data_IF_538171583681
#
_entry.id   IF_538171583681
#
_cell.length_a   1.000
_cell.length_b   1.000
_cell.length_c   1.000
_cell.angle_alpha   90.00
_cell.angle_beta   90.00
_cell.angle_gamma   90.00
#
_symmetry.space_group_name_H-M   'P 1'
#
loop_
_entity.id
_entity.type
_entity.pdbx_description
1 polymer ?
#
# COMPACT_ATOMS: atom_id res chain seq x y z
N UNK A 1 -10.66 -11.14 15.92
CA UNK A 1 -9.91 -12.22 14.89
C UNK A 1 -8.24 -12.03 15.65
N UNK A 2 -7.14 -12.40 16.19
CA UNK A 2 -6.09 -11.84 16.59
C UNK A 2 -5.12 -11.99 15.45
N UNK A 3 -4.22 -11.61 14.53
CA UNK A 3 -3.36 -12.02 13.94
C UNK A 3 -2.33 -11.97 14.66
N UNK A 4 -2.29 -13.71 14.03
CA UNK A 4 -1.25 -14.37 14.85
C UNK A 4 0.29 -13.91 14.71
N UNK A 5 1.67 -14.01 15.65
CA UNK A 5 2.55 -13.44 15.97
C UNK A 5 3.37 -13.87 14.31
N UNK A 6 4.44 -14.09 13.74
CA UNK A 6 5.11 -14.15 12.42
C UNK A 6 5.31 -15.31 12.98
N UNK A 7 5.32 -16.05 11.77
CA UNK A 7 5.68 -17.61 12.13
C UNK A 7 7.39 -17.83 12.23
N UNK A 8 8.40 -18.43 12.70
CA UNK A 8 9.46 -18.91 12.46
C UNK A 8 10.19 -18.69 13.99
N UNK A 9 11.71 -19.05 14.18
CA UNK A 9 12.41 -19.17 15.31
C UNK A 9 12.93 -17.95 15.41
N UNK A 10 12.93 -17.57 16.47
CA UNK A 10 13.82 -16.37 16.90
C UNK A 10 15.41 -16.45 16.70
N UNK A 11 16.16 -15.73 16.27
CA UNK A 11 17.31 -15.75 16.15
C UNK A 11 18.38 -15.47 17.30
N UNK A 12 19.47 -15.87 17.98
CA UNK A 12 20.24 -15.95 18.27
C UNK A 12 21.04 -13.97 18.09
N UNK A 13 21.20 -13.09 19.27
CA UNK A 13 21.50 -11.97 19.10
C UNK A 13 22.79 -11.96 17.57
N UNK A 14 24.24 -12.54 18.34
CA UNK A 14 24.86 -12.55 16.61
C UNK A 14 24.60 -12.89 15.73
N UNK A 15 23.52 -13.85 15.74
CA UNK A 15 23.22 -14.11 14.53
C UNK A 15 22.08 -13.25 13.81
N UNK A 16 21.18 -12.91 14.52
CA UNK A 16 20.31 -11.71 13.88
C UNK A 16 21.06 -10.55 13.66
N UNK A 17 22.52 -10.00 14.43
CA UNK A 17 23.26 -8.95 13.89
C UNK A 17 24.45 -9.35 12.51
N UNK A 18 24.51 -10.00 11.88
CA UNK A 18 25.19 -10.70 10.86
C UNK A 18 23.80 -10.16 10.00
N UNK A 19 22.89 -11.26 9.65
CA UNK A 19 21.53 -10.73 9.02
C UNK A 19 21.42 -9.35 8.59
N UNK A 20 21.12 -8.72 9.82
CA UNK A 20 20.74 -7.37 9.84
C UNK A 20 22.18 -6.92 8.83
N UNK A 21 22.83 -6.71 9.12
CA UNK A 21 23.95 -6.21 8.43
C UNK A 21 23.91 -6.27 6.81
N UNK A 22 23.71 -8.10 6.43
CA UNK A 22 23.78 -8.72 5.26
C UNK A 22 22.19 -7.83 4.11
N UNK A 23 21.41 -7.57 5.12
CA UNK A 23 20.19 -7.08 4.49
C UNK A 23 20.23 -5.46 4.31
N UNK A 24 20.93 -5.07 5.10
CA UNK A 24 21.98 -3.25 5.09
C UNK A 24 22.36 -3.23 3.79
N UNK A 25 23.25 -3.93 3.90
CA UNK A 25 24.28 -4.21 2.49
C UNK A 25 23.89 -4.51 1.40
N UNK A 26 22.51 -5.12 0.69
CA UNK A 26 22.26 -5.65 -0.14
C UNK A 26 20.80 -4.48 -0.25
N UNK A 27 20.22 -3.55 0.43
CA UNK A 27 19.51 -2.57 0.42
C UNK A 27 19.91 -1.46 0.56
N UNK A 28 21.59 -1.42 0.08
CA UNK A 28 22.00 -0.21 0.03
C UNK A 28 21.94 1.06 1.02
N UNK A 29 21.50 0.42 2.31
CA UNK A 29 21.80 1.33 3.46
C UNK A 29 22.86 1.70 4.51
N UNK A 30 22.57 2.80 5.43
CA UNK A 30 23.87 3.14 6.34
C UNK A 30 23.60 2.78 7.60
N UNK A 31 22.38 1.93 7.56
CA UNK A 31 21.93 2.36 9.19
C UNK A 31 21.02 0.31 9.40
N UNK A 32 20.86 0.11 10.07
CA UNK A 32 20.19 -0.87 10.95
C UNK A 32 19.23 -1.03 11.36
N UNK A 33 18.37 -0.56 10.73
CA UNK A 33 16.58 0.00 11.20
C UNK A 33 16.39 -0.93 9.93
N UNK A 34 15.02 -0.97 10.13
CA UNK A 34 14.33 -2.02 9.25
C UNK A 34 13.60 -1.03 7.90
N UNK A 35 14.03 -1.91 6.51
CA UNK A 35 14.61 -1.10 5.73
C UNK A 35 13.23 -0.82 4.81
N UNK A 36 12.24 -1.63 5.25
CA UNK A 36 10.79 -1.32 4.31
C UNK A 36 10.36 -0.41 4.17
N UNK A 37 9.59 0.31 3.25
CA UNK A 37 8.63 1.44 2.82
C UNK A 37 7.94 1.34 3.74
N UNK A 38 7.33 2.41 3.68
CA UNK A 38 6.66 3.20 4.74
C UNK A 38 5.81 3.98 4.16
N UNK A 39 4.29 3.61 3.94
CA UNK A 39 3.48 4.64 3.30
C UNK A 39 2.95 5.80 4.48
N UNK A 40 2.79 7.24 3.96
CA UNK A 40 2.10 8.29 4.05
C UNK A 40 0.49 8.20 3.84
N UNK A 41 -0.38 8.81 5.12
CA UNK A 41 -1.56 8.71 5.02
C UNK A 41 -2.39 10.00 3.70
N UNK A 42 -3.11 9.09 2.95
CA UNK A 42 -3.56 9.96 2.05
C UNK A 42 -4.88 11.09 2.52
N UNK A 43 -4.80 12.22 1.81
CA UNK A 43 -5.36 13.53 2.49
C UNK A 43 -5.63 14.12 0.96
N UNK A 44 -6.24 15.01 1.12
CA UNK A 44 -6.66 15.82 -0.22
C UNK A 44 -5.48 16.59 -1.68
N UNK A 45 -4.49 16.79 -0.39
CA UNK A 45 -4.23 17.23 -1.52
C UNK A 45 -2.75 16.23 -2.53
N UNK A 46 -3.25 15.05 -2.45
CA UNK A 46 -3.21 14.19 -2.87
C UNK A 46 -3.52 13.76 -4.23
N UNK A 47 -4.55 14.47 -4.27
CA UNK A 47 -5.59 14.13 -5.45
C UNK A 47 -4.65 14.78 -6.57
N UNK A 48 -4.36 15.56 -6.55
CA UNK A 48 -3.70 16.32 -7.63
C UNK A 48 -2.23 15.66 -8.37
N UNK A 49 -1.18 14.71 -7.25
CA UNK A 49 -0.98 13.57 -7.34
C UNK A 49 -1.42 12.73 -8.26
N UNK A 50 -1.93 11.96 -7.81
CA UNK A 50 -3.21 10.60 -8.50
C UNK A 50 -3.75 11.23 -10.11
N UNK A 51 -3.92 12.43 -10.30
CA UNK A 51 -4.61 13.48 -11.59
C UNK A 51 -3.31 13.56 -12.61
N UNK A 52 -2.31 13.40 -12.22
CA UNK A 52 -1.14 14.03 -12.64
C UNK A 52 -0.18 13.08 -13.05
N UNK A 53 -0.27 11.91 -12.17
CA UNK A 53 1.11 10.55 -12.35
C UNK A 53 0.38 9.25 -12.27
N UNK A 54 0.88 8.65 -12.78
CA UNK A 54 0.47 7.33 -13.00
C UNK A 54 0.97 6.33 -11.65
N UNK A 55 -0.61 5.73 -11.06
CA UNK A 55 -0.74 4.81 -9.71
C UNK A 55 -1.05 3.70 -10.15
N UNK A 56 -0.90 2.67 -9.27
CA UNK A 56 -1.71 1.68 -8.72
C UNK A 56 -1.97 1.86 -8.00
N UNK A 57 -3.62 0.95 -7.22
CA UNK A 57 -4.17 0.49 -6.39
C UNK A 57 -4.49 -0.89 -6.21
N UNK A 58 -4.00 -1.00 -4.56
CA UNK A 58 -5.04 -2.03 -4.54
C UNK A 58 -5.27 -2.58 -3.16
N UNK A 59 -6.10 -3.23 -2.41
CA UNK A 59 -6.50 -2.90 -1.15
C UNK A 59 -5.68 -3.02 0.05
N UNK A 60 -5.67 -2.50 0.79
CA UNK A 60 -5.08 -2.47 2.24
C UNK A 60 -5.24 -3.76 3.46
N UNK A 61 -4.56 -4.98 3.05
CA UNK A 61 -4.93 -5.69 3.86
C UNK A 61 -4.09 -5.34 5.60
N UNK A 62 -5.51 -5.94 6.47
CA UNK A 62 -4.88 -5.43 7.49
C UNK A 62 -4.51 -7.23 8.21
N UNK A 63 -3.27 -7.26 7.81
CA UNK A 63 -2.41 -8.03 8.30
C UNK A 63 -0.11 -7.58 8.87
N UNK A 64 0.55 -8.87 8.91
CA UNK A 64 1.62 -8.06 9.13
C UNK A 64 2.28 -8.29 8.22
N UNK A 65 2.67 -6.82 7.92
CA UNK A 65 3.80 -6.60 7.18
C UNK A 65 5.59 -7.09 7.72
N UNK A 66 5.86 -7.80 6.93
CA UNK A 66 7.00 -7.99 7.14
C UNK A 66 7.87 -8.54 5.34
N UNK A 67 9.21 -8.17 5.71
CA UNK A 67 10.13 -8.67 4.31
C UNK A 67 10.28 -10.21 4.58
N UNK A 68 10.65 -10.55 3.06
CA UNK A 68 10.85 -11.96 2.94
C UNK A 68 12.77 -11.88 2.55
N UNK A 69 12.88 -12.71 3.51
CA UNK A 69 14.67 -12.38 2.99
C UNK A 69 15.15 -13.60 2.52
N UNK A 70 15.87 -14.18 1.94
CA UNK A 70 16.01 -15.55 0.99
C UNK A 70 17.74 -14.79 1.18
N UNK A 71 18.37 -16.27 1.64
CA UNK A 71 20.16 -16.46 1.98
C UNK A 71 20.72 -17.59 1.95
N UNK A 72 21.70 -17.77 1.57
CA UNK A 72 22.38 -18.92 1.36
C UNK A 72 23.15 -19.10 2.95
N UNK A 73 22.91 -20.07 3.60
CA UNK A 73 23.80 -20.88 4.76
C UNK A 73 25.09 -21.64 3.80
N UNK A 74 26.34 -21.21 3.77
CA UNK A 74 27.77 -21.26 3.15
C UNK A 74 28.02 -22.27 4.09
N UNK A 75 27.84 -23.00 5.45
CA UNK A 75 28.47 -24.14 5.62
C UNK A 75 27.43 -25.48 5.66
N UNK A 76 26.21 -25.51 5.47
CA UNK A 76 25.33 -26.54 5.13
C UNK A 76 25.01 -26.68 3.93
N UNK A 77 25.05 -25.55 2.78
CA UNK A 77 25.05 -25.22 1.27
C UNK A 77 23.06 -25.45 1.20
N UNK A 78 22.59 -24.59 2.30
CA UNK A 78 21.57 -25.01 2.23
C UNK A 78 20.40 -23.27 1.85
N UNK A 79 19.03 -23.31 1.19
CA UNK A 79 18.43 -22.10 1.57
C UNK A 79 17.81 -21.80 3.20
N UNK A 80 18.47 -20.56 3.59
CA UNK A 80 17.74 -20.02 4.38
C UNK A 80 16.17 -18.99 4.12
N UNK A 81 15.50 -19.09 4.75
CA UNK A 81 14.10 -18.10 4.27
C UNK A 81 13.93 -17.43 6.02
N UNK A 82 14.02 -16.03 6.37
CA UNK A 82 13.79 -15.37 7.24
C UNK A 82 12.66 -14.44 7.53
N UNK A 83 11.69 -14.21 8.34
CA UNK A 83 10.71 -13.09 7.87
C UNK A 83 10.81 -11.72 8.84
N UNK A 84 11.14 -10.70 8.40
CA UNK A 84 11.50 -9.38 8.97
C UNK A 84 10.59 -8.31 9.23
N UNK A 85 10.09 -8.50 10.67
CA UNK A 85 8.70 -7.61 10.72
C UNK A 85 9.34 -6.27 11.09
N UNK A 86 8.25 -5.04 11.26
CA UNK A 86 8.60 -3.70 11.46
C UNK A 86 9.29 -2.91 12.19
N UNK A 87 10.02 -4.03 13.74
CA UNK A 87 10.64 -3.83 15.09
C UNK A 87 12.14 -4.28 14.21
N UNK A 88 12.46 -4.98 12.68
CA UNK A 88 13.48 -5.34 12.59
C UNK A 88 14.14 -6.47 12.97
N UNK A 89 13.44 -7.45 13.43
CA UNK A 89 13.12 -8.83 14.29
C UNK A 89 13.22 -9.87 13.03
N UNK A 90 14.11 -10.89 13.39
CA UNK A 90 14.13 -11.42 12.50
C UNK A 90 13.83 -13.26 12.64
N UNK A 91 12.89 -13.98 11.82
CA UNK A 91 11.95 -15.08 12.58
C UNK A 91 12.80 -15.89 11.33
N UNK A 92 13.23 -16.88 11.76
CA UNK A 92 13.41 -18.07 10.30
C UNK A 92 12.59 -18.86 10.35
N UNK A 93 12.04 -19.22 9.15
CA UNK A 93 11.12 -20.20 8.75
C UNK A 93 11.74 -21.39 7.96
N UNK A 94 11.26 -22.65 8.89
CA UNK A 94 11.41 -23.59 8.65
C UNK A 94 10.76 -24.27 7.14
N UNK A 95 11.73 -25.18 6.62
CA UNK A 95 10.71 -25.78 5.58
C UNK A 95 10.17 -24.51 4.64
N UNK A 96 10.43 -23.69 4.35
CA UNK A 96 10.21 -22.60 3.35
C UNK A 96 10.98 -22.88 1.91
N UNK A 97 10.82 -23.24 0.66
CA UNK A 97 11.21 -23.26 -0.43
C UNK A 97 10.98 -22.78 -1.75
N UNK A 98 12.01 -21.94 -2.13
CA UNK A 98 11.72 -21.11 -3.05
C UNK A 98 12.11 -21.76 -5.09
N UNK A 99 11.63 -22.63 -5.59
CA UNK A 99 12.22 -23.42 -6.54
C UNK A 99 12.58 -22.68 -7.40
N UNK A 100 13.88 -22.44 -8.44
CA UNK A 100 13.88 -21.59 -9.34
C UNK A 100 13.16 -22.27 -10.29
N UNK A 101 12.65 -21.39 -11.31
CA UNK A 101 11.75 -21.82 -12.67
C UNK A 101 12.66 -22.16 -13.35
N UNK A 102 12.03 -23.14 -14.08
CA UNK A 102 12.65 -24.46 -15.10
C UNK A 102 13.71 -25.65 -14.42
N UNK A 103 13.99 -25.62 -13.19
CA UNK A 103 15.05 -26.38 -12.01
C UNK A 103 14.01 -27.08 -11.47
N UNK A 104 14.18 -28.53 -12.63
CA UNK A 104 13.37 -29.57 -12.61
C UNK A 104 14.06 -31.01 -11.48
N UNK A 105 15.30 -30.15 -10.96
CA UNK A 105 16.58 -30.84 -9.71
C UNK A 105 15.68 -30.26 -8.29
N UNK A 106 15.25 -29.36 -8.35
CA UNK A 106 15.05 -28.54 -7.13
C UNK A 106 16.32 -28.44 -6.10
N UNK A 107 17.57 -28.47 -7.00
CA UNK A 107 18.93 -28.24 -6.20
C UNK A 107 19.73 -26.68 -6.30
N UNK A 108 19.01 -25.90 -7.10
CA UNK A 108 18.57 -24.11 -6.94
C UNK A 108 17.75 -23.95 -6.23
N UNK A 109 18.27 -22.66 -5.61
CA UNK A 109 17.49 -21.78 -4.95
C UNK A 109 17.69 -20.32 -5.19
N UNK A 110 17.57 -19.65 -4.90
CA UNK A 110 17.05 -18.04 -4.81
C UNK A 110 17.71 -17.79 -3.29
N UNK A 111 19.00 -16.86 -3.75
CA UNK A 111 19.83 -16.66 -2.19
C UNK A 111 19.75 -14.68 -2.94
N UNK A 112 20.41 -13.73 -1.49
CA UNK A 112 20.22 -12.66 -1.57
C UNK A 112 19.21 -11.88 -2.26
N UNK A 113 17.66 -12.39 -1.82
CA UNK A 113 16.74 -11.88 -2.36
C UNK A 113 16.05 -11.32 -1.35
N UNK A 114 15.43 -9.95 -1.22
CA UNK A 114 14.41 -9.97 -0.05
C UNK A 114 13.36 -9.14 -0.90
N UNK A 115 11.89 -9.48 -0.45
CA UNK A 115 10.76 -9.43 -1.21
C UNK A 115 10.15 -8.76 -0.13
N UNK A 116 9.06 -7.76 -0.29
CA UNK A 116 8.07 -7.61 0.85
C UNK A 116 6.54 -7.25 0.20
N UNK A 117 5.71 -7.63 1.51
CA UNK A 117 4.44 -8.57 1.53
C UNK A 117 4.05 -8.23 2.97
N UNK A 118 3.30 -9.15 3.10
CA UNK A 118 2.28 -9.04 4.16
C UNK A 118 1.89 -10.34 4.34
N UNK A 119 1.58 -11.15 5.77
CA UNK A 119 1.09 -11.47 6.15
C UNK A 119 -0.49 -11.59 6.54
N UNK A 120 -1.26 -12.84 5.93
CA UNK A 120 -2.72 -12.17 6.06
C UNK A 120 -3.26 -13.79 6.74
N UNK A 121 -4.39 -13.71 7.09
CA UNK A 121 -5.15 -14.98 7.91
C UNK A 121 -7.12 -14.62 6.85
N UNK A 122 -6.44 -15.76 6.24
CA UNK A 122 -7.31 -16.36 5.54
C UNK A 122 -8.59 -16.77 6.42
N UNK A 123 -9.83 -16.83 5.80
CA UNK A 123 -10.92 -17.49 6.75
C UNK A 123 -11.39 -18.49 5.44
N UNK A 124 -11.37 -19.73 5.50
CA UNK A 124 -12.04 -20.62 4.37
C UNK A 124 -13.69 -20.78 4.69
N UNK A 125 -13.59 -21.77 3.41
CA UNK A 125 -15.20 -21.84 3.49
C UNK A 125 -15.91 -22.94 4.39
N UNK A 126 -14.83 -24.06 5.01
CA UNK A 126 -15.16 -24.48 6.39
C UNK A 126 -14.60 -24.31 7.62
N UNK A 127 -14.61 -22.91 7.49
CA UNK A 127 -13.84 -22.05 9.01
C UNK A 127 -12.59 -22.09 9.29
N UNK A 128 -11.76 -22.96 8.82
CA UNK A 128 -10.34 -23.13 8.87
C UNK A 128 -9.74 -21.62 8.38
N UNK A 129 -8.58 -21.59 9.14
CA UNK A 129 -7.97 -20.10 8.74
C UNK A 129 -6.25 -21.01 8.24
N UNK A 130 -6.11 -20.08 7.06
CA UNK A 130 -4.64 -20.18 6.58
C UNK A 130 -4.11 -19.12 6.39
N UNK A 131 -2.86 -19.30 6.68
CA UNK A 131 -1.27 -18.36 6.94
C UNK A 131 -1.36 -17.77 5.41
N UNK A 132 -1.62 -16.85 4.71
CA UNK A 132 -0.94 -16.51 3.51
C UNK A 132 0.50 -15.35 3.53
N UNK A 133 1.59 -15.91 2.44
CA UNK A 133 2.08 -14.22 2.27
C UNK A 133 1.85 -13.53 0.96
N UNK A 134 1.17 -12.43 0.80
CA UNK A 134 1.39 -11.67 -0.37
C UNK A 134 1.98 -10.79 -0.59
N UNK A 135 2.47 -11.14 -1.93
CA UNK A 135 3.71 -9.97 -2.24
C UNK A 135 3.25 -9.17 -3.11
N UNK A 136 3.76 -7.68 -2.72
CA UNK A 136 3.55 -6.36 -3.70
C UNK A 136 4.72 -5.81 -3.97
N UNK A 137 6.03 -5.93 -3.55
CA UNK A 137 7.05 -5.61 -4.37
C UNK A 137 8.20 -6.67 -3.91
N UNK A 138 9.12 -6.80 -5.20
CA UNK A 138 10.45 -6.64 -4.85
C UNK A 138 11.61 -6.09 -5.11
N UNK A 139 12.41 -5.98 -3.89
CA UNK A 139 13.79 -4.64 -3.67
C UNK A 139 14.74 -5.41 -4.17
N UNK A 140 15.46 -6.69 -3.97
CA UNK A 140 16.72 -7.35 -4.19
C UNK A 140 16.61 -8.90 -4.35
N UNK A 141 16.88 -9.03 -6.10
CA UNK A 141 17.08 -10.15 -6.57
C UNK A 141 18.03 -10.82 -6.78
N UNK A 142 18.12 -12.15 -6.00
CA UNK A 142 19.66 -12.63 -6.43
C UNK A 142 20.90 -11.95 -5.93
N UNK A 143 20.93 -10.91 -5.17
CA UNK A 143 22.17 -9.94 -5.16
C UNK A 143 22.36 -8.97 -6.25
N UNK A 144 21.08 -8.77 -6.78
CA UNK A 144 20.81 -7.37 -7.79
C UNK A 144 19.89 -6.49 -6.93
N UNK A 145 20.35 -5.51 -7.27
CA UNK A 145 19.11 -4.47 -6.56
C UNK A 145 18.36 -3.84 -7.32
N UNK A 146 16.84 -4.07 -7.32
CA UNK A 146 15.77 -3.58 -8.14
C UNK A 146 15.31 -2.31 -7.57
N UNK A 147 15.71 -2.45 -6.84
CA UNK A 147 15.19 -0.84 -5.89
C UNK A 147 15.23 0.53 -7.09
N UNK A 148 15.73 0.62 -7.48
CA UNK A 148 16.35 1.66 -7.98
C UNK A 148 15.32 1.49 -9.36
N UNK A 149 15.00 0.68 -9.97
CA UNK A 149 14.05 0.79 -11.09
C UNK A 149 12.53 0.71 -10.68
N UNK A 150 11.75 1.45 -11.89
CA UNK A 150 10.80 1.48 -11.38
C UNK A 150 9.46 0.32 -11.06
N UNK A 151 8.83 1.07 -10.68
CA UNK A 151 7.44 0.01 -9.92
C UNK A 151 7.36 -1.36 -10.61
N UNK A 152 6.81 -1.15 -11.65
CA UNK A 152 6.22 -2.16 -12.60
C UNK A 152 7.33 -2.93 -13.43
N UNK A 153 8.73 -2.58 -13.17
CA UNK A 153 9.97 -3.75 -13.64
C UNK A 153 10.57 -4.22 -12.37
N UNK A 154 9.91 -3.94 -11.06
CA UNK A 154 10.33 -4.82 -10.14
C UNK A 154 9.46 -6.09 -10.25
N UNK A 155 8.27 -5.85 -10.74
CA UNK A 155 7.34 -6.77 -10.18
C UNK A 155 7.19 -7.48 -11.41
N UNK A 156 7.44 -7.41 -12.77
CA UNK A 156 7.79 -7.80 -13.93
C UNK A 156 8.88 -9.47 -14.09
N UNK A 157 9.68 -9.07 -13.18
CA UNK A 157 10.68 -10.38 -13.02
C UNK A 157 9.99 -11.52 -12.19
N UNK A 158 10.05 -12.91 -13.04
CA UNK A 158 9.23 -13.74 -13.53
C UNK A 158 10.04 -15.02 -11.70
N UNK A 159 9.87 -14.65 -10.44
CA UNK A 159 10.00 -14.96 -9.58
C UNK A 159 8.97 -15.27 -8.83
N UNK A 160 9.05 -16.81 -8.62
CA UNK A 160 8.03 -17.27 -7.66
C UNK A 160 6.52 -17.14 -8.70
N UNK A 161 5.98 -18.73 -8.29
CA UNK A 161 4.67 -18.79 -8.48
C UNK A 161 4.10 -18.39 -7.41
N UNK A 162 4.37 -17.72 -6.79
CA UNK A 162 4.05 -16.75 -5.31
C UNK A 162 2.39 -15.86 -5.59
N UNK A 163 1.94 -15.82 -5.15
CA UNK A 163 0.47 -14.64 -5.03
C UNK A 163 0.94 -13.64 -5.01
N UNK A 164 0.68 -12.45 -6.52
CA UNK A 164 0.80 -11.50 -6.35
C UNK A 164 -0.31 -10.89 -5.71
N UNK A 165 0.24 -10.00 -4.98
CA UNK A 165 -1.12 -8.49 -4.66
C UNK A 165 -1.48 -8.99 -6.28
N UNK A 166 -3.31 -8.54 -6.09
CA UNK A 166 -3.60 -7.74 -7.26
C UNK A 166 -3.18 -6.22 -7.29
N UNK A 167 -3.05 -5.93 -8.49
CA UNK A 167 -3.18 -4.69 -8.41
C UNK A 167 -3.88 -4.25 -9.88
N UNK A 168 -4.51 -2.96 -9.86
CA UNK A 168 -5.30 -1.68 -10.62
C UNK A 168 -4.81 -0.85 -10.66
N UNK A 169 -4.99 -0.08 -11.86
CA UNK A 169 -4.87 1.14 -12.09
C UNK A 169 -5.72 2.19 -11.16
N UNK A 170 -5.25 3.07 -10.94
CA UNK A 170 -5.75 3.93 -9.97
C UNK A 170 -7.24 4.72 -9.83
N UNK A 171 -7.38 4.79 -11.89
CA UNK A 171 -8.37 5.09 -11.81
C UNK A 171 -9.65 3.81 -11.88
N UNK A 172 -9.11 3.05 -11.53
CA UNK A 172 -10.05 1.41 -10.99
C UNK A 172 -10.43 1.16 -9.31
N UNK A 173 -9.99 2.12 -8.82
CA UNK A 173 -10.31 1.95 -7.36
C UNK A 173 -11.69 1.81 -6.85
N UNK A 174 -13.31 1.74 -7.62
CA UNK A 174 -14.13 1.11 -7.19
C UNK A 174 -13.95 -0.14 -7.42
N UNK A 175 -13.87 -0.89 -8.52
CA UNK A 175 -12.98 -2.34 -8.05
C UNK A 175 -12.67 -3.00 -7.52
N UNK A 176 -11.97 -2.38 -6.95
CA UNK A 176 -11.11 -2.89 -5.37
C UNK A 176 -12.18 -3.16 -4.49
N UNK A 177 -12.75 -1.48 -4.14
CA UNK A 177 -13.73 -1.74 -3.50
C UNK A 177 -14.47 -2.56 -3.54
N UNK A 178 -14.91 -3.20 -4.45
CA UNK A 178 -16.23 -3.88 -4.66
C UNK A 178 -15.77 -5.78 -4.37
N UNK A 179 -14.30 -5.80 -5.15
CA UNK A 179 -13.85 -6.91 -4.65
C UNK A 179 -13.14 -7.17 -3.21
N UNK A 180 -12.75 -6.11 -2.32
CA UNK A 180 -12.68 -6.34 -1.08
C UNK A 180 -13.88 -7.05 -0.50
N UNK A 181 -15.10 -7.09 -1.11
CA UNK A 181 -16.52 -7.84 -0.15
C UNK A 181 -16.18 -9.52 -0.38
N UNK A 182 -15.62 -9.60 -1.12
CA UNK A 182 -15.30 -11.36 -1.44
C UNK A 182 -13.75 -11.78 -1.06
N UNK A 183 -12.76 -10.75 -0.81
CA UNK A 183 -11.67 -11.33 0.50
C UNK A 183 -11.84 -11.89 1.38
N UNK A 184 -11.19 -13.54 1.19
CA UNK A 184 -11.14 -14.13 2.45
C UNK A 184 -9.91 -13.56 3.87
N UNK A 185 -9.29 -12.64 3.45
CA UNK A 185 -9.00 -11.93 4.61
C UNK A 185 -9.44 -10.11 4.80
N UNK A 186 -9.46 -9.84 6.33
CA UNK A 186 -9.91 -8.49 6.59
C UNK A 186 -9.32 -7.50 5.61
N UNK A 187 -9.52 -6.40 5.05
CA UNK A 187 -8.77 -5.16 4.35
C UNK A 187 -9.77 -3.76 4.88
N UNK A 188 -8.91 -2.69 5.33
CA UNK A 188 -8.93 -1.53 6.11
C UNK A 188 -8.91 -0.33 5.37
N UNK A 189 -8.47 -0.24 3.81
CA UNK A 189 -8.26 0.52 2.98
C UNK A 189 -7.92 0.40 1.84
N UNK A 190 -7.06 1.33 1.28
CA UNK A 190 -6.86 0.89 -0.38
C UNK A 190 -4.88 1.37 0.42
N UNK A 191 -4.30 1.37 -0.41
CA UNK A 191 -2.69 1.39 -0.65
C UNK A 191 -2.94 1.70 -2.73
N UNK A 192 -2.46 3.20 -2.67
CA UNK A 192 -1.95 3.85 -4.20
C UNK A 192 -0.26 3.19 -3.87
N UNK A 193 0.11 3.18 -4.90
CA UNK A 193 1.51 2.60 -5.41
C UNK A 193 1.84 3.60 -6.45
N UNK A 194 2.87 4.92 -6.64
CA UNK A 194 3.35 5.12 -8.15
C UNK A 194 4.29 3.62 -9.37
N UNK A 195 3.46 4.30 -10.13
CA UNK A 195 4.01 3.27 -11.25
C UNK A 195 5.48 3.41 -11.41
N UNK A 196 5.97 4.94 -11.33
CA UNK A 196 7.48 4.95 -12.12
C UNK A 196 8.22 5.31 -10.52
N UNK A 197 7.96 5.43 -9.85
CA UNK A 197 8.51 5.61 -8.35
C UNK A 197 9.82 4.63 -8.10
N UNK A 198 11.27 4.83 -7.95
CA UNK A 198 11.76 4.10 -7.28
C UNK A 198 11.56 3.15 -5.77
N UNK A 199 11.45 2.17 -5.55
CA UNK A 199 11.72 1.93 -3.94
C UNK A 199 12.34 2.55 -2.70
N UNK A 200 11.87 2.91 -2.06
CA UNK A 200 12.32 4.47 -1.06
C UNK A 200 12.72 3.45 0.48
N UNK A 201 13.31 3.67 1.11
CA UNK A 201 13.49 2.83 2.67
C UNK A 201 12.83 4.15 3.27
N UNK A 202 12.21 3.40 4.22
CA UNK A 202 11.34 4.41 5.05
C UNK A 202 10.25 5.35 4.62
N UNK A 203 9.81 6.57 5.09
CA UNK A 203 8.96 7.32 4.49
C UNK A 203 9.00 7.29 3.06
N UNK A 204 7.50 6.59 2.37
CA UNK A 204 7.41 6.80 0.83
C UNK A 204 7.02 7.70 0.65
N UNK A 205 6.91 9.13 0.28
CA UNK A 205 5.89 10.13 -0.37
C UNK A 205 4.79 9.49 -1.63
N UNK A 206 5.58 8.72 -2.29
CA UNK A 206 5.14 7.92 -3.45
C UNK A 206 4.47 6.43 -3.43
N UNK A 207 3.91 6.37 -1.98
CA UNK A 207 3.07 4.89 -1.63
C UNK A 207 2.13 5.69 -0.90
N UNK A 208 0.80 6.01 -1.26
CA UNK A 208 0.14 6.37 -0.09
C UNK A 208 -1.02 5.50 0.25
N UNK A 209 -1.21 5.31 1.59
CA UNK A 209 -2.29 4.40 3.05
C UNK A 209 -3.89 5.63 2.20
N UNK A 210 -5.03 5.12 2.14
CA UNK A 210 -5.85 5.30 2.26
C UNK A 210 -7.05 4.23 3.54
N UNK A 211 -7.62 5.13 4.16
CA UNK A 211 -8.58 4.66 5.35
C UNK A 211 -9.77 5.33 5.61
N UNK A 212 -10.84 4.51 5.16
CA UNK A 212 -12.29 5.19 5.87
C UNK A 212 -11.92 5.96 7.25
N UNK A 213 -12.71 7.10 7.61
CA UNK A 213 -12.64 7.54 8.94
C UNK A 213 -12.51 6.58 10.26
N UNK A 214 -13.50 5.40 10.17
CA UNK A 214 -14.03 4.74 11.34
C UNK A 214 -12.67 3.46 11.77
N UNK A 215 -12.09 3.65 10.68
CA UNK A 215 -10.45 2.76 10.91
C UNK A 215 -9.51 3.41 11.32
N UNK A 216 -9.94 5.08 11.69
CA UNK A 216 -8.87 6.12 12.49
C UNK A 216 -9.09 5.68 13.71
N UNK A 217 -8.81 5.04 14.48
CA UNK A 217 -9.52 4.95 15.98
C UNK A 217 -8.58 4.79 16.78
N UNK A 218 -8.91 5.51 17.79
CA UNK A 218 -7.83 5.62 19.59
C UNK A 218 -8.14 5.07 20.16
N UNK A 219 -7.16 4.33 21.12
CA UNK A 219 -7.05 3.69 22.89
C UNK A 219 -7.15 4.84 23.86
N UNK A 220 -8.35 4.82 23.97
CA UNK A 220 -8.66 5.31 25.20
C UNK A 220 -9.00 4.79 26.86
N UNK A 221 -8.25 5.55 27.76
CA UNK A 221 -8.84 4.95 29.17
C UNK A 221 -10.31 5.48 29.85
N UNK A 222 -11.14 4.99 29.46
CA UNK A 222 -12.35 5.36 30.27
C UNK A 222 -12.82 5.88 31.54
N UNK A 223 -13.44 7.05 31.80
CA UNK A 223 -13.30 7.13 32.82
C UNK A 223 -14.81 7.51 33.28
N UNK A 224 -16.02 7.07 34.01
CA UNK A 224 -17.40 7.49 34.04
C UNK A 224 -17.63 8.56 35.27
N UNK A 225 -18.40 9.38 34.98
CA UNK A 225 -18.54 10.83 35.88
C UNK A 225 -20.13 10.67 36.27
N UNK A 226 -20.14 9.71 37.17
CA UNK A 226 -21.25 9.15 38.29
C UNK A 226 -22.11 10.83 38.24
N UNK A 227 -21.52 11.97 38.55
CA UNK A 227 -22.54 12.92 38.87
C UNK A 227 -23.57 13.62 37.79
N UNK A 228 -22.90 13.35 36.42
CA UNK A 228 -23.40 13.95 34.92
C UNK A 228 -24.06 12.73 34.49
N UNK A 229 -23.63 11.46 34.73
CA UNK A 229 -23.80 9.85 34.20
C UNK A 229 -23.40 9.84 32.51
N UNK A 230 -22.24 9.93 32.36
CA UNK A 230 -21.38 10.61 31.12
C UNK A 230 -20.18 9.83 31.05
N UNK A 231 -19.55 9.05 30.14
CA UNK A 231 -18.43 8.65 30.32
C UNK A 231 -17.35 9.43 29.25
N UNK A 232 -16.02 9.05 30.04
CA UNK A 232 -15.62 10.40 29.15
C UNK A 232 -13.89 9.37 28.96
N UNK A 233 -13.14 9.99 28.46
CA UNK A 233 -12.07 9.34 27.36
C UNK A 233 -10.75 10.42 27.19
N UNK A 234 -9.77 9.04 28.17
CA UNK A 234 -8.82 10.34 28.63
C UNK A 234 -7.47 9.33 28.01
N UNK A 235 -6.72 10.01 27.86
CA UNK A 235 -4.95 9.94 26.96
C UNK A 235 -3.75 9.60 27.75
N UNK A 236 -3.36 8.91 27.61
CA UNK A 236 -2.20 8.80 28.29
C UNK A 236 -0.59 10.11 27.97
N UNK A 237 -0.37 10.45 28.89
CA UNK A 237 1.00 11.80 28.71
C UNK A 237 1.83 11.10 29.98
N UNK A 238 2.00 9.45 29.62
CA UNK A 238 3.67 9.24 30.75
C UNK A 238 3.17 8.86 31.89
N UNK A 239 4.15 7.85 32.50
CA UNK A 239 4.10 7.59 33.69
C UNK A 239 2.23 7.01 34.13
N UNK A 240 2.17 8.13 35.42
CA UNK A 240 0.46 7.73 35.88
C UNK A 240 -0.80 8.74 35.30
N UNK A 241 -0.14 9.75 34.49
CA UNK A 241 -0.47 10.88 33.63
C UNK A 241 -1.17 10.65 32.99
N UNK A 242 -2.97 10.87 33.33
CA UNK A 242 -3.96 10.88 31.91
C UNK A 242 -4.76 11.74 32.12
N UNK A 243 -5.33 12.22 31.06
CA UNK A 243 -5.55 13.94 30.25
C UNK A 243 -6.73 13.16 30.26
N UNK A 244 -7.75 14.42 30.48
CA UNK A 244 -9.23 14.29 29.33
C UNK A 244 -9.25 14.74 28.08
N UNK A 245 -10.05 13.94 27.35
CA UNK A 245 -9.34 14.49 25.72
C UNK A 245 -10.98 14.68 25.40
N UNK A 246 -12.05 14.05 25.25
CA UNK A 246 -13.70 13.88 25.11
C UNK A 246 -13.98 13.39 25.62
N UNK A 247 -15.65 13.46 25.13
CA UNK A 247 -16.79 12.66 26.00
C UNK A 247 -16.98 11.88 25.10
N UNK A 248 -17.39 10.21 25.56
CA UNK A 248 -17.77 9.24 24.93
C UNK A 248 -19.05 9.41 24.39
N UNK A 249 -19.44 9.30 23.01
CA UNK A 249 -21.23 8.66 22.99
C UNK A 249 -21.51 7.02 22.64
N UNK A 250 -21.77 6.26 23.30
CA UNK A 250 -22.59 5.18 23.37
C UNK A 250 -24.01 5.41 22.07
N UNK A 251 -23.97 4.46 21.16
CA UNK A 251 -25.02 4.70 20.47
C UNK A 251 -25.93 3.40 20.53
N UNK A 252 -25.83 2.36 21.82
CA UNK A 252 -26.31 1.71 21.75
C UNK A 252 -27.15 2.04 23.38
N UNK A 253 -28.55 1.84 23.66
CA UNK A 253 -29.20 2.49 24.54
C UNK A 253 -28.96 1.01 25.95
N UNK A 254 -28.71 -0.12 25.45
CA UNK A 254 -29.21 -0.86 26.30
C UNK A 254 -27.65 -1.13 26.98
N UNK A 255 -26.00 -0.95 26.59
CA UNK A 255 -25.11 -0.79 26.22
C UNK A 255 -24.69 0.43 27.52
N UNK A 256 -25.52 1.64 27.20
CA UNK A 256 -25.51 2.62 27.73
C UNK A 256 -26.06 2.44 29.61
N UNK A 257 -26.94 1.79 29.39
CA UNK A 257 -27.81 1.64 31.00
C UNK A 257 -26.58 0.06 31.36
N UNK A 258 -26.53 -0.75 30.63
CA UNK A 258 -25.33 -1.59 31.40
C UNK A 258 -24.30 -1.16 32.24
N UNK A 259 -23.37 -0.09 31.48
CA UNK A 259 -22.18 0.61 31.75
C UNK A 259 -22.27 1.91 33.10
N UNK A 260 -23.87 2.85 32.95
CA UNK A 260 -24.31 3.00 34.17
C UNK A 260 -24.47 2.12 35.31
N UNK A 261 -24.57 1.18 35.30
CA UNK A 261 -25.47 -0.11 36.11
C UNK A 261 -23.84 -0.92 36.53
N UNK A 262 -22.82 -0.68 35.62
CA UNK A 262 -21.68 -1.89 35.96
C UNK A 262 -20.47 -0.75 35.39
N UNK A 263 -19.92 0.44 35.23
CA UNK A 263 -18.98 1.22 34.93
C UNK A 263 -17.88 0.25 34.45
N UNK A 264 -16.99 0.68 33.19
CA UNK A 264 -16.21 -0.32 32.83
C UNK A 264 -14.67 0.71 33.03
N UNK A 265 -14.81 1.08 34.18
CA UNK A 265 -13.89 2.49 34.80
C UNK A 265 -12.40 1.72 34.68
N UNK A 266 -11.50 2.82 34.29
CA UNK A 266 -10.03 2.70 33.97
C UNK A 266 -9.90 1.46 32.81
N UNK A 267 -10.34 1.02 32.54
CA UNK A 267 -10.51 -0.12 31.47
C UNK A 267 -10.02 0.31 29.75
N UNK A 268 -9.35 0.16 29.11
CA UNK A 268 -8.87 0.44 27.77
C UNK A 268 -9.86 0.22 26.26
N UNK A 269 -10.19 1.44 26.23
CA UNK A 269 -11.13 1.18 24.80
C UNK A 269 -10.62 1.52 23.58
N UNK A 270 -11.14 1.20 22.66
CA UNK A 270 -10.82 1.57 21.20
C UNK A 270 -12.01 2.27 20.58
N UNK A 271 -11.77 3.43 19.88
CA UNK A 271 -12.29 4.62 19.61
C UNK A 271 -12.27 4.55 18.31
N UNK A 272 -13.78 5.34 17.47
CA UNK A 272 -13.76 5.69 16.37
C UNK A 272 -14.36 7.19 16.11
N UNK A 273 -14.02 7.80 15.34
CA UNK A 273 -14.27 9.54 14.86
C UNK A 273 -15.33 9.31 14.27
N UNK A 274 -16.74 9.73 14.12
CA UNK A 274 -17.97 10.20 13.19
C UNK A 274 -18.94 10.81 13.28
N UNK A 275 -19.28 11.79 13.04
CA UNK A 275 -20.28 12.82 13.34
C UNK A 275 -20.27 13.75 14.34
N UNK A 276 -19.02 14.24 14.33
CA UNK A 276 -18.05 15.10 15.30
C UNK A 276 -18.23 14.47 16.79
N UNK A 277 -18.65 12.95 16.96
CA UNK A 277 -18.59 12.10 17.98
C UNK A 277 -17.18 10.94 18.43
N UNK A 278 -16.62 10.67 19.52
CA UNK A 278 -16.36 9.56 19.65
C UNK A 278 -17.10 8.28 20.13
N UNK A 279 -17.00 7.24 19.96
CA UNK A 279 -17.86 6.24 19.23
C UNK A 279 -17.40 5.29 19.87
N UNK A 280 -17.89 4.05 20.53
CA UNK A 280 -17.39 2.69 21.29
C UNK A 280 -16.74 1.92 20.46
N UNK A 281 -15.35 1.32 19.75
CA UNK A 281 -15.48 0.19 19.01
C UNK A 281 -15.53 -1.10 19.54
N UNK A 282 -14.20 -1.23 20.55
CA UNK A 282 -14.30 -2.25 21.30
C UNK A 282 -13.49 -2.43 22.60
N UNK A 283 -13.33 -3.62 23.59
CA UNK A 283 -12.01 -3.48 24.63
C UNK A 283 -10.88 -3.88 24.14
N UNK A 284 -10.10 -3.27 24.89
CA UNK A 284 -8.50 -3.48 24.90
C UNK A 284 -7.96 -3.85 25.66
N UNK A 285 -7.88 -5.37 25.76
CA UNK A 285 -7.77 -5.97 26.99
C UNK A 285 -6.00 -6.39 26.29
N UNK A 286 -5.55 -6.34 25.22
CA UNK A 286 -4.40 -6.46 25.11
C UNK A 286 -3.47 -5.16 25.25
N UNK A 287 -3.95 -4.05 26.02
CA UNK A 287 -3.37 -2.57 26.34
C UNK A 287 -3.64 -2.44 28.28
N UNK A 288 -2.09 -2.33 28.51
CA UNK A 288 -2.38 -1.32 30.13
C UNK A 288 -2.28 0.18 29.39
N UNK A 289 -2.05 0.14 28.72
CA UNK A 289 -2.54 1.87 28.69
C UNK A 289 -2.68 2.37 27.48
N UNK A 290 -3.74 3.53 27.85
CA UNK A 290 -3.91 3.95 26.41
C UNK A 290 -3.16 4.77 25.72
N UNK A 291 -3.36 5.30 24.12
CA UNK A 291 -2.88 6.16 23.62
C UNK A 291 -1.93 7.08 24.34
N UNK A 292 -0.75 7.26 23.80
CA UNK A 292 0.43 8.38 24.35
C UNK A 292 -0.32 9.43 23.39
N UNK A 293 -0.60 10.86 23.82
CA UNK A 293 -0.74 12.07 23.72
C UNK A 293 -0.23 12.16 21.80
N UNK A 294 1.40 12.12 21.78
CA UNK A 294 1.82 12.00 20.95
C UNK A 294 1.51 11.24 19.53
N UNK A 295 0.52 9.98 19.82
CA UNK A 295 0.27 9.08 18.76
C UNK A 295 -1.71 9.90 18.40
N UNK A 296 -2.11 10.55 19.79
CA UNK A 296 -3.37 10.83 19.39
C UNK A 296 -3.16 12.07 18.34
N UNK A 297 -2.27 13.23 18.67
CA UNK A 297 -2.07 14.00 17.59
C UNK A 297 -1.80 13.64 16.31
N UNK A 298 -1.41 12.42 16.32
CA UNK A 298 -0.99 12.27 14.73
C UNK A 298 -2.17 11.51 14.03
N UNK A 299 -3.00 10.84 14.92
CA UNK A 299 -4.42 10.40 14.51
C UNK A 299 -4.99 11.10 14.03
N UNK A 300 -5.50 12.65 15.05
CA UNK A 300 -6.44 13.45 14.74
C UNK A 300 -5.92 14.21 13.64
N UNK A 301 -4.83 14.27 13.28
CA UNK A 301 -4.19 15.25 12.11
C UNK A 301 -5.08 14.41 10.89
N UNK A 302 -4.67 12.94 10.66
CA UNK A 302 -5.28 12.21 9.87
C UNK A 302 -6.87 12.12 9.98
N UNK A 303 -7.59 12.39 11.18
CA UNK A 303 -9.09 12.33 10.91
C UNK A 303 -9.67 13.92 10.22
N UNK A 304 -8.84 14.99 10.66
CA UNK A 304 -8.76 16.24 10.25
C UNK A 304 -8.54 16.46 8.56
N UNK A 305 -7.46 15.61 8.10
CA UNK A 305 -7.00 15.55 6.67
C UNK A 305 -7.81 14.39 5.86
N UNK A 306 -8.88 13.91 6.28
CA UNK A 306 -9.36 12.51 5.94
C UNK A 306 -10.33 12.86 4.38
N UNK A 307 -10.16 11.65 3.79
CA UNK A 307 -10.92 11.70 2.20
C UNK A 307 -11.99 10.62 2.92
N UNK A 308 -13.01 10.69 2.19
CA UNK A 308 -14.12 9.89 1.77
C UNK A 308 -14.29 9.12 1.07
N UNK A 309 -15.13 7.79 0.98
CA UNK A 309 -15.03 7.06 -0.21
C UNK A 309 -15.58 7.70 -0.80
N UNK A 310 -16.47 8.67 -0.61
CA UNK A 310 -17.29 9.10 -2.01
C UNK A 310 -16.40 10.44 -2.53
N UNK A 311 -15.63 10.78 -2.02
CA UNK A 311 -14.97 12.18 -2.61
C UNK A 311 -13.67 11.61 -3.18
N UNK A 312 -12.94 10.13 -2.98
CA UNK A 312 -12.13 9.41 -3.76
C UNK A 312 -12.45 8.93 -5.06
N UNK A 313 -14.24 8.68 -5.00
CA UNK A 313 -14.61 7.93 -6.80
C UNK A 313 -15.57 9.03 -7.40
N UNK A 314 -15.37 10.41 -6.76
CA UNK A 314 -16.04 11.76 -7.70
C UNK A 314 -14.42 12.06 -8.63
N UNK A 315 -13.06 11.73 -8.09
CA UNK A 315 -12.18 11.81 -9.01
C UNK A 315 -11.38 10.50 -9.91
N UNK A 316 -12.17 9.46 -10.04
CA UNK A 316 -12.22 8.35 -10.73
C UNK A 316 -11.60 8.77 -12.02
N UNK A 317 -13.18 9.70 -12.71
CA UNK A 317 -13.03 9.98 -14.28
C UNK A 317 -11.74 10.79 -14.80
N UNK A 318 -11.49 11.55 -13.77
CA UNK A 318 -10.78 12.71 -14.40
C UNK A 318 -9.06 11.69 -14.18
N UNK A 319 -8.96 11.33 -13.25
CA UNK A 319 -7.81 10.26 -13.16
C UNK A 319 -7.42 9.43 -14.21
N UNK A 320 -8.64 8.81 -14.56
CA UNK A 320 -8.43 8.11 -16.23
C UNK A 320 -8.75 8.79 -17.37
N UNK A 321 -9.23 10.28 -17.23
CA UNK A 321 -9.08 10.79 -18.32
C UNK A 321 -7.43 11.21 -18.55
N UNK A 322 -7.32 11.92 -17.61
CA UNK A 322 -5.30 11.83 -17.64
C UNK A 322 -4.62 11.34 -17.75
N UNK A 323 -4.63 9.91 -17.02
CA UNK A 323 -3.82 8.64 -17.48
C UNK A 323 -3.93 8.31 -19.19
N UNK A 324 -5.16 8.18 -19.50
CA UNK A 324 -5.70 8.08 -20.82
C UNK A 324 -4.32 8.75 -22.01
N UNK A 325 -4.70 10.30 -21.73
CA UNK A 325 -3.94 11.67 -22.49
C UNK A 325 -2.08 10.96 -22.48
N UNK A 326 -1.88 10.74 -21.17
CA UNK A 326 -0.32 10.43 -20.97
C UNK A 326 0.04 8.85 -21.46
N UNK A 327 -0.78 8.12 -21.74
CA UNK A 327 -0.63 6.53 -22.75
C UNK A 327 -0.59 7.17 -24.29
N UNK A 328 -1.41 7.96 -25.24
CA UNK A 328 -1.61 8.53 -25.84
C UNK A 328 -0.42 9.12 -26.24
N UNK A 329 0.08 10.57 -25.40
CA UNK A 329 1.25 11.03 -25.76
C UNK A 329 2.63 10.44 -25.54
N UNK A 330 2.74 9.32 -24.35
CA UNK A 330 3.56 8.38 -24.45
C UNK A 330 4.01 7.24 -26.02
N UNK A 331 2.63 7.01 -26.44
CA UNK A 331 2.45 6.02 -27.48
C UNK A 331 2.95 6.78 -28.96
N UNK A 332 2.81 8.40 -28.77
CA UNK A 332 3.03 9.04 -29.92
C UNK A 332 4.80 9.72 -29.50
N UNK A 333 4.76 9.23 -28.77
CA UNK A 333 6.77 9.63 -29.13
C UNK A 333 6.79 11.41 -28.17
N UNK A 334 5.33 11.74 -27.90
CA UNK A 334 5.62 13.42 -27.09
C UNK A 334 6.59 13.10 -25.68
N UNK A 335 8.04 13.84 -25.97
CA UNK A 335 8.31 13.65 -24.65
C UNK A 335 8.07 14.87 -23.83
N UNK A 336 6.88 15.21 -23.17
CA UNK A 336 6.96 16.33 -22.04
C UNK A 336 8.17 16.20 -20.67
N UNK A 337 9.48 17.45 -21.24
CA UNK A 337 10.53 17.21 -20.20
C UNK A 337 9.83 18.10 -19.42
N UNK A 338 8.94 17.07 -18.48
CA UNK A 338 8.78 18.18 -16.72
C UNK A 338 9.63 18.94 -16.80
N UNK A 339 9.70 20.41 -16.43
CA UNK A 339 10.11 21.40 -16.19
C UNK A 339 10.29 21.71 -14.61
N UNK A 340 11.49 21.96 -13.92
CA UNK A 340 12.00 21.43 -12.74
C UNK A 340 11.13 23.18 -12.11
N UNK A 341 10.38 22.39 -11.19
CA UNK A 341 10.32 23.43 -10.31
C UNK A 341 11.41 24.80 -10.05
N UNK A 342 11.25 26.06 -10.09
CA UNK A 342 12.10 26.84 -10.45
C UNK A 342 12.51 26.83 -8.46
N UNK A 343 13.95 26.85 -8.55
CA UNK A 343 14.75 26.93 -7.08
C UNK A 343 14.98 28.31 -7.21
N UNK A 344 15.33 29.24 -5.80
CA UNK A 344 15.56 30.64 -5.82
C UNK A 344 17.29 31.08 -6.07
N UNK A 345 17.58 31.78 -6.29
CA UNK A 345 19.13 31.58 -6.73
C UNK A 345 20.14 31.56 -5.55
N UNK A 346 20.90 30.50 -5.30
CA UNK A 346 22.03 30.76 -4.55
C UNK A 346 23.14 31.34 -5.18
N UNK A 347 23.55 32.42 -4.13
CA UNK A 347 25.15 33.25 -5.08
C UNK A 347 26.35 32.06 -4.91
N UNK A 348 26.89 32.64 -5.88
CA UNK A 348 27.92 32.21 -6.05
C UNK A 348 29.72 32.14 -5.28
N UNK A 349 30.07 31.12 -5.51
CA UNK A 349 31.24 31.29 -4.66
C UNK A 349 32.35 29.98 -5.26
N UNK A 350 33.35 29.66 -5.22
CA UNK A 350 34.22 29.28 -6.61
C UNK A 350 34.78 27.96 -6.38
N UNK A 351 34.94 27.36 -7.15
CA UNK A 351 35.55 25.77 -7.51
C UNK A 351 36.65 25.24 -7.07
N UNK A 352 36.97 24.29 -6.28
CA UNK A 352 38.40 23.68 -6.52
C UNK A 352 38.34 22.32 -5.86
N UNK A 353 38.66 21.72 -7.23
CA UNK A 353 39.60 20.39 -7.13
C UNK A 353 38.53 19.15 -6.71
N UNK A 354 38.73 18.53 -8.38
CA UNK A 354 38.68 16.90 -8.68
C UNK A 354 39.35 16.15 -8.87
N UNK A 355 39.11 14.92 -8.59
CA UNK A 355 39.99 13.68 -8.51
C UNK A 355 39.58 12.17 -7.81
N UNK A 356 39.15 11.67 -8.09
CA UNK A 356 38.66 10.13 -8.15
C UNK A 356 37.31 9.47 -8.87
N UNK A 357 37.42 9.68 -10.03
CA UNK A 357 36.72 8.83 -10.81
C UNK A 357 37.01 8.35 -12.08
N UNK A 358 38.30 7.52 -11.87
CA UNK A 358 38.92 6.80 -13.12
C UNK A 358 39.21 5.69 -12.53
N UNK A 359 38.61 4.59 -11.57
CA UNK A 359 38.68 3.36 -11.57
C UNK A 359 38.07 2.68 -11.59
N UNK A 360 36.98 2.15 -12.72
CA UNK A 360 35.65 2.09 -12.74
C UNK A 360 34.96 0.96 -13.68
N UNK A 361 36.47 0.79 -14.74
CA UNK A 361 36.24 0.38 -16.15
C UNK A 361 36.84 -0.43 -16.70
N UNK A 362 37.36 -1.58 -15.26
CA UNK A 362 37.90 -3.24 -15.64
C UNK A 362 37.44 -4.26 -14.98
N UNK A 363 36.32 -4.51 -15.27
CA UNK A 363 35.94 -5.47 -14.56
C UNK A 363 34.22 -5.58 -15.29
N UNK A 364 34.15 -5.61 -16.64
CA UNK A 364 33.22 -6.59 -17.66
C UNK A 364 33.50 -6.93 -18.57
N UNK A 365 34.19 -7.87 -18.68
CA UNK A 365 34.36 -8.34 -20.02
C UNK A 365 34.43 -9.86 -19.64
N UNK A 366 33.17 -10.70 -19.35
CA UNK A 366 32.70 -11.72 -20.21
C UNK A 366 31.16 -11.79 -19.35
N UNK A 367 29.87 -11.25 -20.24
CA UNK A 367 28.88 -12.22 -20.00
C UNK A 367 28.22 -11.35 -20.35
N UNK A 368 27.88 -11.30 -21.92
CA UNK A 368 27.48 -10.42 -23.17
C UNK A 368 26.21 -10.94 -23.79
N UNK A 369 25.67 -12.32 -23.58
CA UNK A 369 25.21 -13.00 -24.15
C UNK A 369 23.96 -13.52 -23.46
N UNK A 370 23.64 -13.58 -22.32
CA UNK A 370 21.88 -13.77 -22.08
C UNK A 370 21.57 -12.64 -21.28
N UNK A 371 21.81 -11.23 -21.44
CA UNK A 371 20.89 -10.33 -20.63
C UNK A 371 19.88 -9.70 -21.72
N UNK A 372 20.14 -9.56 -22.95
CA UNK A 372 19.02 -9.08 -23.77
C UNK A 372 17.96 -10.05 -24.21
N UNK A 373 17.57 -11.29 -23.72
CA UNK A 373 16.80 -12.46 -24.23
C UNK A 373 16.17 -12.31 -22.40
N UNK A 374 16.22 -12.36 -21.27
CA UNK A 374 16.10 -12.08 -20.43
C UNK A 374 15.54 -10.54 -20.29
N UNK A 375 15.47 -9.71 -20.17
CA UNK A 375 15.19 -8.34 -20.26
C UNK A 375 13.51 -8.67 -21.30
N UNK A 376 13.81 -9.26 -22.63
CA UNK A 376 12.31 -9.17 -23.58
C UNK A 376 11.41 -10.29 -22.69
N UNK A 377 11.78 -11.27 -21.65
CA UNK A 377 10.56 -11.88 -20.85
C UNK A 377 10.12 -11.21 -19.66
N UNK A 378 10.64 -10.40 -19.05
CA UNK A 378 10.89 -10.07 -17.39
C UNK A 378 9.56 -8.54 -17.95
N UNK A 379 9.40 -8.57 -18.74
CA UNK A 379 8.42 -7.31 -19.61
C UNK A 379 7.04 -8.00 -19.69
N UNK A 380 6.91 -9.00 -19.94
CA UNK A 380 5.37 -9.21 -20.29
C UNK A 380 4.24 -9.92 -19.09
N UNK A 381 4.75 -10.10 -18.19
CA UNK A 381 3.61 -10.21 -16.98
C UNK A 381 3.06 -9.05 -16.77
N UNK A 382 3.75 -8.23 -16.18
CA UNK A 382 3.71 -6.64 -16.27
C UNK A 382 2.59 -5.95 -17.20
N UNK A 383 3.23 -6.48 -18.43
CA UNK A 383 2.39 -5.98 -19.82
C UNK A 383 1.04 -6.63 -19.45
N UNK A 384 1.16 -7.44 -19.40
CA UNK A 384 -0.19 -8.66 -19.44
C UNK A 384 -0.91 -8.28 -18.32
N UNK A 385 -0.76 -7.89 -17.15
CA UNK A 385 -1.64 -7.48 -16.30
C UNK A 385 -2.41 -5.62 -16.88
N UNK A 386 -1.27 -4.92 -17.36
CA UNK A 386 -2.18 -3.39 -17.65
C UNK A 386 -2.78 -3.89 -18.94
N UNK A 387 -2.43 -4.82 -20.00
CA UNK A 387 -3.31 -4.79 -20.76
C UNK A 387 -4.62 -5.83 -20.32
N UNK A 388 -4.76 -6.33 -19.65
CA UNK A 388 -5.87 -7.09 -19.22
C UNK A 388 -7.25 -6.19 -18.71
N UNK A 389 -6.03 -5.00 -17.67
CA UNK A 389 -6.88 -4.32 -16.76
C UNK A 389 -7.35 -3.22 -17.94
N UNK A 390 -6.50 -2.60 -19.02
CA UNK A 390 -6.80 -1.51 -20.20
C UNK A 390 -8.37 -2.65 -20.70
N UNK A 391 -7.82 -3.81 -20.91
CA UNK A 391 -8.85 -4.71 -22.25
C UNK A 391 -10.55 -4.63 -21.25
N UNK A 392 -10.24 -5.10 -20.02
CA UNK A 392 -11.70 -4.76 -18.96
C UNK A 392 -12.05 -3.31 -18.90
N UNK A 393 -11.20 -2.48 -19.26
CA UNK A 393 -11.76 -0.76 -19.38
C UNK A 393 -12.76 -0.87 -20.38
N UNK A 394 -12.36 -1.00 -21.38
CA UNK A 394 -12.76 -1.02 -22.94
C UNK A 394 -14.05 -1.65 -23.16
N UNK A 395 -13.91 -2.76 -22.84
CA UNK A 395 -15.33 -3.42 -22.76
C UNK A 395 -16.27 -3.38 -21.86
N UNK A 396 -16.31 -2.39 -20.74
CA UNK A 396 -17.30 -2.25 -19.58
C UNK A 396 -18.63 -1.60 -20.85
N UNK A 397 -19.88 -1.99 -20.46
CA UNK A 397 -20.94 -1.90 -21.03
C UNK A 397 -21.90 -0.61 -20.77
N UNK A 398 -21.20 0.13 -19.65
CA UNK A 398 -21.86 1.67 -19.81
C UNK A 398 -21.45 2.79 -20.68
N UNK A 399 -20.15 2.34 -21.67
CA UNK A 399 -19.90 2.99 -22.62
C UNK A 399 -20.12 2.48 -23.98
N UNK A 400 -21.26 1.57 -24.64
CA UNK A 400 -22.34 1.27 -25.44
C UNK A 400 -23.15 2.50 -25.73
N UNK A 401 -23.70 3.52 -24.92
CA UNK A 401 -24.77 4.12 -24.49
C UNK A 401 -24.67 5.49 -25.17
N UNK A 402 -22.94 5.73 -24.99
CA UNK A 402 -22.80 7.51 -24.80
C UNK A 402 -22.06 8.13 -26.18
N UNK A 403 -21.64 7.45 -27.20
CA UNK A 403 -20.78 7.51 -28.42
C UNK A 403 -21.60 7.22 -29.54
N UNK A 404 -22.77 6.90 -29.96
CA UNK A 404 -23.87 6.95 -31.21
C UNK A 404 -24.83 8.44 -31.20
N UNK A 405 -24.96 9.37 -30.68
CA UNK A 405 -25.73 10.23 -31.06
C UNK A 405 -25.07 11.80 -31.16
N UNK A 406 -24.07 11.79 -31.83
CA UNK A 406 -23.99 13.26 -32.25
C UNK A 406 -23.66 12.95 -33.81
N UNK A 407 -24.34 14.42 -34.21
CA UNK A 407 -24.27 14.91 -35.88
C UNK A 407 -25.01 13.81 -37.14
N UNK A 408 -26.13 14.42 -37.57
CA UNK A 408 -26.49 15.43 -38.35
C UNK A 408 -27.86 16.14 -38.47
N UNK A 409 -28.11 17.44 -38.39
CA UNK A 409 -28.79 18.24 -38.47
C UNK A 409 -28.61 19.47 -39.51
N UNK A 410 -28.50 19.02 -40.54
CA UNK A 410 -28.72 19.69 -41.88
C UNK A 410 -29.98 20.56 -41.33
N UNK A 411 -29.49 22.25 -41.18
CA UNK A 411 -30.33 23.06 -42.06
C UNK A 411 -30.94 23.38 -43.12
N UNK A 412 -32.04 23.50 -43.67
CA UNK A 412 -32.81 24.15 -44.83
C UNK A 412 -34.20 24.67 -44.97
N UNK A 413 -34.50 25.20 -44.85
CA UNK A 413 -35.65 26.35 -45.36
C UNK A 413 -36.67 25.81 -45.71
N UNK A 414 -38.25 26.23 -45.81
CA UNK A 414 -39.14 26.42 -47.05
C UNK A 414 -40.10 25.60 -46.86
N UNK A 415 -41.14 26.77 -46.04
CA UNK A 415 -42.48 27.09 -46.46
C UNK A 415 -43.58 25.98 -46.43
N UNK A 416 -45.05 26.11 -46.16
CA UNK A 416 -45.75 26.41 -46.63
C UNK A 416 -46.76 24.91 -46.82
N UNK A 417 -48.15 25.21 -45.47
CA UNK A 417 -49.22 24.99 -46.35
C UNK A 417 -50.19 23.45 -46.00
N UNK A 418 -51.15 23.94 -45.22
CA UNK A 418 -52.68 23.33 -44.99
C UNK A 418 -52.85 21.92 -44.23
N UNK A 419 -53.39 22.03 -43.10
CA UNK A 419 -54.93 21.79 -43.09
C UNK A 419 -55.60 20.53 -43.33
N UNK A 420 -56.35 20.63 -42.15
CA UNK A 420 -57.17 18.92 -41.74
C UNK A 420 -56.86 17.71 -42.90
N UNK A 421 -57.42 16.92 -41.97
CA UNK A 421 -58.80 16.03 -41.54
C UNK A 421 -58.59 14.86 -40.81
N UNK A 422 -59.85 14.77 -39.81
CA UNK A 422 -59.68 13.41 -38.83
C UNK A 422 -60.30 12.15 -39.95
N UNK A 423 -60.12 11.10 -39.15
CA UNK A 423 -61.26 9.76 -39.03
C UNK A 423 -59.79 8.72 -39.71
N UNK A 424 -59.68 7.72 -39.04
CA UNK A 424 -60.45 7.12 -37.86
C UNK A 424 -59.53 6.47 -36.89
#
# INVERSE_FOLDING_TARGET
>A
MVLPDIPGISLDRPYELEKIRHVANLMQIKHNRFPGAQPVSFSSEHFSELENENYFVSEKADGIRCLLFLCKNVEQNKMEAFLIDRKNKYKYVENLWFPVPDDNTFTRFHTDTIIDGELVLDELEDGKEKLRFLIFDLVVYDGEYLAGREYSKRLGVNIIKMELKKLHLSYRMNDVFEEQKFLKHKSDGLIFTSESSPYISGNCNKMLKWKPIRENSIDFKVHYVKEEHKFTLNIWGGGNNHFYFADLTIDDPEMQKEWEENPPEGRIIECYFENECWHFMRFREDKENANHETIVKKIMKSIRDNVEKEELLEHTQIIRNNWKQRDIEKRHGVHHQHQPQNRPPQQSRPLQHNYQYQQQNRYNHNQSHNQKDQEKYRSNVYNEMLSNEINKDENNPRKRKNNDESDVETFSSGDERDVKKSRN
#
